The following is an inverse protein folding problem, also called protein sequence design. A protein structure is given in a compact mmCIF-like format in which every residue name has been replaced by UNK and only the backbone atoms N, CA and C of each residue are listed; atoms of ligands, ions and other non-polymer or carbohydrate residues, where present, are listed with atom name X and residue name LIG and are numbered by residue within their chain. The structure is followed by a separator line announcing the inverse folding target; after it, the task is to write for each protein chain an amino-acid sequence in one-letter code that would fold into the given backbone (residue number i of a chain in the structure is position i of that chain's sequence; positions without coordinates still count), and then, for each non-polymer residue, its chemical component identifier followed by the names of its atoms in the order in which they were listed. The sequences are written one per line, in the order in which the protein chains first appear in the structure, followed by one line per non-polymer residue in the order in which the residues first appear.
data_IF_753427742592
#
_entry.id   IF_753427742592
#
_cell.length_a   1.000
_cell.length_b   1.000
_cell.length_c   1.000
_cell.angle_alpha   90.00
_cell.angle_beta   90.00
_cell.angle_gamma   90.00
#
_symmetry.space_group_name_H-M   'P 1'
#
loop_
_entity.id
_entity.type
_entity.pdbx_description
1 polymer ?
#
# COMPACT_ATOMS: atom_id res chain seq x y z
N UNK A 1 -6.54 -20.61 11.51
CA UNK A 1 -6.83 -19.18 10.97
C UNK A 1 -5.75 -18.71 10.66
N UNK A 2 -5.23 -18.59 8.96
CA UNK A 2 -3.89 -17.57 8.90
C UNK A 2 -4.25 -16.43 9.03
N UNK A 3 -3.40 -16.32 10.10
CA UNK A 3 -3.11 -14.45 10.56
C UNK A 3 -2.45 -14.14 9.17
N UNK A 4 -3.00 -13.02 9.03
CA UNK A 4 -2.20 -12.21 7.76
C UNK A 4 -0.73 -11.83 8.49
N UNK A 5 -0.67 -11.31 9.76
CA UNK A 5 0.52 -11.78 10.55
C UNK A 5 1.45 -12.18 9.97
N UNK A 6 1.48 -13.60 9.42
CA UNK A 6 2.30 -14.65 9.57
C UNK A 6 3.22 -14.14 7.95
N UNK A 7 2.43 -13.04 7.31
CA UNK A 7 2.95 -12.92 5.92
C UNK A 7 4.13 -12.00 6.00
N UNK A 8 4.98 -12.09 5.21
CA UNK A 8 6.28 -11.18 5.04
C UNK A 8 5.83 -9.69 4.93
N UNK A 9 6.90 -9.03 5.32
CA UNK A 9 6.26 -7.70 4.96
C UNK A 9 6.08 -6.96 3.30
N UNK A 10 7.18 -7.63 2.81
CA UNK A 10 7.34 -7.35 1.20
C UNK A 10 5.86 -7.33 0.66
N UNK A 11 5.44 -8.71 0.79
CA UNK A 11 4.08 -9.10 0.14
C UNK A 11 3.08 -8.51 1.13
N UNK A 12 3.00 -8.27 2.00
CA UNK A 12 1.81 -7.04 2.90
C UNK A 12 1.90 -5.59 2.13
N UNK A 13 3.42 -5.46 2.06
CA UNK A 13 3.58 -4.33 1.17
C UNK A 13 3.36 -4.05 -0.33
N UNK A 14 3.38 -5.34 -1.48
CA UNK A 14 2.74 -5.40 -2.79
C UNK A 14 1.16 -5.43 -2.24
N UNK A 15 0.40 -6.09 -1.58
CA UNK A 15 -1.26 -6.09 -1.71
C UNK A 15 -1.69 -4.44 -1.27
N UNK A 16 -0.56 -3.95 0.10
CA UNK A 16 -1.15 -2.90 0.79
C UNK A 16 -1.24 -1.95 -0.78
N UNK A 17 0.07 -1.84 -1.33
CA UNK A 17 0.53 -1.18 -2.42
C UNK A 17 -0.69 -1.14 -3.64
N UNK A 18 -1.72 -2.18 -3.80
CA UNK A 18 -2.81 -2.37 -4.75
C UNK A 18 -3.92 -1.66 -4.31
N UNK A 19 -3.87 -1.40 -2.96
CA UNK A 19 -5.49 -0.19 -2.58
C UNK A 19 -4.82 1.40 -2.34
N UNK A 20 -6.09 1.49 -2.71
CA UNK A 20 -5.65 3.47 -3.02
C UNK A 20 -5.57 3.73 -1.85
N UNK A 21 -4.70 4.90 -1.60
CA UNK A 21 -4.02 5.37 -0.28
C UNK A 21 -5.19 5.89 0.41
N UNK A 22 -6.29 6.21 0.13
CA UNK A 22 -7.16 7.24 0.84
C UNK A 22 -7.96 5.66 1.88
N UNK A 23 -7.71 4.24 1.58
CA UNK A 23 -8.71 3.29 1.78
C UNK A 23 -7.53 2.92 3.05
N UNK A 24 -6.40 2.93 2.52
CA UNK A 24 -5.18 2.23 3.39
C UNK A 24 -5.06 3.73 4.77
N UNK A 25 -5.35 4.54 4.97
CA UNK A 25 -5.24 5.62 5.88
C UNK A 25 -6.15 5.17 6.91
N UNK A 26 -7.83 5.24 6.52
CA UNK A 26 -8.76 4.92 6.62
C UNK A 26 -9.02 3.57 7.35
N UNK A 27 -8.51 1.84 6.84
CA UNK A 27 -9.06 1.34 6.84
C UNK A 27 -8.07 0.27 7.38
N UNK A 28 -6.99 0.26 6.92
CA UNK A 28 -5.67 -0.24 6.80
C UNK A 28 -5.00 0.06 8.09
N UNK A 29 -4.72 1.31 8.36
CA UNK A 29 -3.92 1.96 9.41
C UNK A 29 -4.42 1.87 10.83
N UNK A 30 -5.70 1.65 11.20
CA UNK A 30 -6.00 0.79 12.83
C UNK A 30 -6.10 -0.84 12.67
N UNK A 31 -5.80 -1.66 11.88
CA UNK A 31 -5.68 -3.06 11.81
C UNK A 31 -4.88 -3.30 13.13
N UNK A 32 -3.87 -3.05 12.67
CA UNK A 32 -2.58 -3.62 14.02
C UNK A 32 -1.24 -2.39 13.57
N UNK A 33 -0.44 -2.37 14.67
CA UNK A 33 0.87 -1.46 14.34
C UNK A 33 1.48 -1.65 13.25
N UNK A 34 2.07 -3.38 13.15
CA UNK A 34 2.80 -3.00 11.75
C UNK A 34 1.72 -3.06 10.28
N UNK A 35 0.55 -3.15 10.41
CA UNK A 35 0.01 -2.61 8.85
C UNK A 35 0.44 -1.16 9.11
N UNK A 36 0.37 -0.53 10.47
CA UNK A 36 0.53 0.86 10.52
C UNK A 36 1.96 1.76 10.07
N UNK A 37 2.68 0.87 10.51
CA UNK A 37 4.14 0.86 10.17
C UNK A 37 4.23 1.41 8.16
N UNK A 38 3.81 0.06 7.79
CA UNK A 38 3.64 -0.36 6.44
C UNK A 38 3.11 0.39 5.22
N UNK A 39 1.94 1.47 5.75
CA UNK A 39 0.90 2.23 5.41
C UNK A 39 1.92 3.57 5.73
N UNK A 40 2.37 4.07 6.90
CA UNK A 40 2.82 5.02 6.98
C UNK A 40 4.12 5.13 5.98
N UNK A 41 5.36 3.90 5.81
CA UNK A 41 6.41 3.84 4.99
C UNK A 41 6.00 3.92 3.20
N UNK A 42 4.35 3.33 2.96
CA UNK A 42 3.69 3.06 1.50
C UNK A 42 3.72 5.41 1.59
N UNK A 43 3.01 5.77 2.69
CA UNK A 43 3.34 7.32 2.03
C UNK A 43 4.17 7.83 2.17
N UNK A 44 5.02 7.80 3.09
CA UNK A 44 6.64 8.42 2.19
C UNK A 44 7.37 7.99 1.48
N UNK A 45 6.60 6.90 0.85
CA UNK A 45 7.25 6.37 -0.85
C UNK A 45 6.67 6.87 -1.58
N UNK A 46 5.10 6.95 -1.44
CA UNK A 46 4.23 7.67 -2.00
C UNK A 46 4.58 9.23 -2.61
N UNK A 47 5.10 9.73 -1.64
CA UNK A 47 5.11 10.96 -1.67
C UNK A 47 6.66 11.28 -2.32
N UNK A 48 7.61 10.56 -2.28
CA UNK A 48 8.75 10.64 -2.78
C UNK A 48 8.73 9.74 -4.64
N UNK A 49 7.47 9.41 -4.72
CA UNK A 49 7.42 9.00 -5.98
C UNK A 49 6.93 10.00 -6.78
N UNK A 50 5.90 10.10 -6.22
CA UNK A 50 5.26 11.30 -7.11
C UNK A 50 6.52 12.65 -7.52
N UNK A 51 7.75 12.56 -7.82
CA UNK A 51 8.97 12.63 -8.45
C UNK A 51 9.78 12.06 -9.74
N UNK A 52 8.92 10.56 -9.41
CA UNK A 52 9.21 9.64 -10.57
C UNK A 52 7.90 9.30 -11.31
N UNK A 53 8.12 9.41 -12.57
CA UNK A 53 6.70 9.90 -13.53
C UNK A 53 6.45 8.39 -14.16
N UNK A 54 6.68 7.70 -13.83
CA UNK A 54 6.68 6.02 -14.47
C UNK A 54 6.20 5.18 -13.46
N UNK A 55 5.88 5.38 -12.46
CA UNK A 55 4.86 4.04 -11.49
C UNK A 55 3.71 4.61 -11.19
N UNK A 56 3.28 6.20 -11.84
CA UNK A 56 1.94 6.51 -11.65
C UNK A 56 1.02 6.05 -12.92
N UNK A 57 1.90 5.86 -13.93
CA UNK A 57 1.31 4.88 -15.54
C UNK A 57 0.64 3.89 -14.92
N UNK A 58 1.45 2.90 -14.76
CA UNK A 58 1.54 1.82 -14.20
C UNK A 58 -0.20 1.29 -13.10
N UNK A 59 0.21 2.27 -11.87
CA UNK A 59 -0.68 2.25 -11.01
C UNK A 59 -2.22 2.48 -11.64
N UNK A 60 -2.32 3.72 -12.28
CA UNK A 60 -3.44 4.48 -13.29
C UNK A 60 -4.02 3.02 -14.46
N UNK A 61 -2.91 2.41 -14.77
CA UNK A 61 -3.85 1.49 -15.90
C UNK A 61 -4.05 0.68 -15.20
N UNK A 62 -3.40 0.25 -14.17
CA UNK A 62 -4.09 -1.06 -13.44
C UNK A 62 -5.23 -1.00 -12.32
N UNK A 63 -5.86 0.01 -12.51
CA UNK A 63 -7.14 0.09 -11.78
C UNK A 63 -8.25 0.61 -12.98
N UNK A 64 -7.59 0.79 -14.06
CA UNK A 64 -8.67 1.18 -15.55
C UNK A 64 -9.24 -0.64 -16.04
N UNK A 65 -8.91 -1.55 -15.08
CA UNK A 65 -8.68 -2.77 -16.14
C UNK A 65 -9.61 -3.57 -14.87
N UNK A 66 -9.81 -3.06 -13.64
CA UNK A 66 -11.18 -3.65 -12.31
C UNK A 66 -12.22 -2.99 -13.04
#
# INVERSE_FOLDING_TARGET
MASLCVLPDHLLLDILSLVPMGDLIRNCRPVCSRWRDLVDLLKTIQHQTLKTSLYRAAFRCFLKVR
#
